data_IF_760406043402
#
_entry.id   IF_760406043402
#
_cell.length_a   1.000
_cell.length_b   1.000
_cell.length_c   1.000
_cell.angle_alpha   90.00
_cell.angle_beta   90.00
_cell.angle_gamma   90.00
#
_symmetry.space_group_name_H-M   'P 1'
#
loop_
_entity.id
_entity.type
_entity.pdbx_description
1 polymer ?
#
# COMPACT_ATOMS: atom_id res chain seq x y z
N UNK A 1 33.49 1.85 -34.00
CA UNK A 1 32.56 0.77 -34.80
C UNK A 1 31.34 1.96 -34.35
N UNK A 2 30.31 2.97 -34.85
CA UNK A 2 29.55 3.92 -33.73
C UNK A 2 28.37 2.84 -34.49
N UNK A 3 27.69 2.19 -33.50
CA UNK A 3 26.60 1.25 -32.91
C UNK A 3 25.45 2.46 -34.04
N UNK A 4 24.51 2.05 -35.03
CA UNK A 4 23.41 2.37 -35.48
C UNK A 4 22.24 3.25 -34.17
N UNK A 5 21.96 4.17 -33.86
CA UNK A 5 21.40 4.84 -33.11
C UNK A 5 19.72 4.68 -33.48
N UNK A 6 18.78 3.56 -32.94
CA UNK A 6 17.40 3.87 -33.55
C UNK A 6 17.17 4.61 -33.29
N UNK A 7 16.68 5.55 -34.48
CA UNK A 7 15.92 6.63 -34.20
C UNK A 7 14.46 6.92 -34.30
N UNK A 8 14.03 5.47 -34.35
CA UNK A 8 11.90 4.95 -34.32
C UNK A 8 11.97 4.03 -33.31
N UNK A 9 11.28 3.80 -32.80
CA UNK A 9 10.21 2.81 -31.57
C UNK A 9 10.19 1.76 -32.33
N UNK A 10 11.21 0.54 -31.69
CA UNK A 10 11.13 -0.82 -32.44
C UNK A 10 9.60 -1.62 -32.49
N UNK A 11 9.06 -0.58 -31.90
CA UNK A 11 7.64 -1.43 -31.96
C UNK A 11 6.85 -0.81 -33.18
N UNK A 12 6.72 -1.49 -34.26
CA UNK A 12 6.37 -1.25 -35.50
C UNK A 12 4.91 -0.66 -35.70
N UNK A 13 4.26 -0.86 -34.88
CA UNK A 13 2.74 0.06 -34.16
C UNK A 13 2.83 1.15 -33.69
N UNK A 14 4.02 1.35 -32.99
CA UNK A 14 3.99 2.90 -32.53
C UNK A 14 4.84 3.62 -33.83
N UNK A 15 6.00 3.16 -34.07
CA UNK A 15 6.74 3.96 -35.05
C UNK A 15 7.18 5.43 -35.11
N UNK A 16 7.08 5.95 -33.62
CA UNK A 16 7.18 7.28 -33.68
C UNK A 16 9.03 7.66 -33.20
N UNK A 17 9.37 8.80 -33.34
CA UNK A 17 10.97 9.07 -33.40
C UNK A 17 11.28 9.63 -32.19
N UNK A 18 12.37 8.43 -32.02
CA UNK A 18 12.69 8.99 -30.57
C UNK A 18 14.09 9.84 -30.55
N UNK A 19 14.16 10.85 -29.89
CA UNK A 19 14.99 11.88 -29.79
C UNK A 19 16.39 11.30 -29.20
N UNK A 20 16.25 10.90 -28.19
CA UNK A 20 17.29 10.51 -27.84
C UNK A 20 17.35 8.64 -27.21
N UNK A 21 18.51 8.15 -27.19
CA UNK A 21 18.47 6.71 -26.56
C UNK A 21 17.57 6.44 -25.45
N UNK A 22 16.57 5.62 -25.31
CA UNK A 22 15.57 5.52 -23.97
C UNK A 22 15.75 3.90 -24.18
N UNK A 23 15.37 3.55 -23.08
CA UNK A 23 15.55 2.12 -22.57
C UNK A 23 14.05 1.67 -22.99
N UNK A 24 13.14 2.43 -22.64
CA UNK A 24 11.82 2.24 -22.91
C UNK A 24 10.57 3.56 -23.85
N UNK A 25 10.19 2.82 -24.83
CA UNK A 25 9.45 4.21 -25.59
C UNK A 25 8.41 4.87 -25.08
N UNK A 26 8.95 6.51 -24.87
CA UNK A 26 7.35 6.93 -23.72
C UNK A 26 5.93 7.68 -24.40
N UNK A 27 5.77 7.00 -25.61
CA UNK A 27 4.49 6.36 -26.29
C UNK A 27 3.98 5.29 -25.76
N UNK A 28 4.88 4.43 -26.14
CA UNK A 28 3.88 3.02 -26.03
C UNK A 28 4.62 2.15 -24.94
N UNK A 29 5.34 2.91 -23.87
CA UNK A 29 5.99 1.61 -23.15
C UNK A 29 7.11 0.16 -23.31
N UNK A 30 7.43 0.26 -24.80
CA UNK A 30 8.24 -0.78 -25.45
C UNK A 30 9.34 -0.74 -24.52
N UNK A 31 10.33 -1.64 -24.39
CA UNK A 31 11.89 -1.47 -24.75
C UNK A 31 12.45 -1.74 -25.86
N UNK A 32 13.28 -0.80 -25.95
CA UNK A 32 13.83 -0.44 -26.99
C UNK A 32 15.44 -0.63 -27.22
N UNK A 33 15.56 -2.22 -26.14
CA UNK A 33 16.55 -2.95 -26.14
C UNK A 33 16.75 -4.17 -25.95
N UNK A 34 17.31 -5.39 -26.18
CA UNK A 34 17.18 -6.27 -26.22
C UNK A 34 17.98 -7.00 -25.01
N UNK A 35 17.33 -7.72 -24.59
CA UNK A 35 18.04 -7.85 -22.90
C UNK A 35 19.13 -9.25 -23.10
N UNK A 36 20.50 -9.25 -22.34
CA UNK A 36 21.74 -9.91 -22.77
C UNK A 36 21.13 -11.37 -21.95
N UNK A 37 21.30 -12.64 -22.96
CA UNK A 37 20.36 -13.76 -22.79
C UNK A 37 21.29 -14.18 -21.04
N UNK A 38 20.47 -14.90 -20.62
CA UNK A 38 20.50 -15.40 -19.48
C UNK A 38 21.41 -16.87 -19.19
N UNK A 39 22.34 -16.60 -18.42
CA UNK A 39 23.89 -17.55 -18.25
C UNK A 39 23.25 -18.67 -17.53
N UNK A 40 23.65 -20.18 -17.84
CA UNK A 40 22.77 -21.23 -16.84
C UNK A 40 23.10 -21.06 -15.44
N UNK A 41 22.44 -22.13 -14.67
CA UNK A 41 22.53 -21.94 -13.11
C UNK A 41 23.61 -23.43 -12.92
N UNK A 42 24.34 -23.32 -11.46
CA UNK A 42 24.84 -24.78 -11.52
C UNK A 42 23.88 -25.59 -10.44
N UNK A 43 24.22 -26.91 -10.21
CA UNK A 43 23.10 -28.02 -9.87
C UNK A 43 23.10 -27.85 -8.05
N UNK A 44 22.15 -28.25 -7.54
CA UNK A 44 21.90 -28.27 -6.16
C UNK A 44 21.93 -29.46 -5.43
N UNK A 45 22.71 -29.08 -3.97
CA UNK A 45 22.61 -29.92 -2.89
C UNK A 45 21.71 -30.67 -2.82
N UNK A 46 21.29 -31.23 -1.77
CA UNK A 46 19.82 -32.09 -1.39
C UNK A 46 19.77 -30.91 0.75
N UNK A 47 18.37 -30.88 0.78
CA UNK A 47 17.35 -29.85 1.80
C UNK A 47 17.62 -30.47 2.85
N UNK A 48 18.43 -30.15 4.24
CA UNK A 48 17.75 -30.19 5.31
C UNK A 48 16.53 -30.13 5.68
N UNK A 49 15.88 -30.92 5.91
CA UNK A 49 14.24 -30.59 7.04
C UNK A 49 15.05 -29.41 8.22
N UNK A 50 13.88 -28.36 8.07
CA UNK A 50 13.15 -27.45 9.08
C UNK A 50 12.87 -28.08 10.36
N UNK A 51 12.74 -27.60 11.62
CA UNK A 51 12.32 -28.15 12.73
C UNK A 51 10.52 -27.48 12.84
N UNK A 52 10.00 -28.17 13.76
CA UNK A 52 8.35 -28.15 13.63
C UNK A 52 8.24 -26.11 14.20
N UNK A 53 6.91 -25.77 13.27
CA UNK A 53 6.66 -24.94 13.95
C UNK A 53 5.54 -24.33 14.90
N UNK A 54 6.21 -23.77 15.76
CA UNK A 54 5.28 -23.70 17.64
C UNK A 54 3.75 -22.99 16.86
N UNK A 55 2.60 -22.98 17.64
CA UNK A 55 1.29 -23.09 17.35
C UNK A 55 1.06 -21.11 17.21
N UNK A 56 0.81 -20.98 16.13
CA UNK A 56 0.39 -19.29 16.00
C UNK A 56 -0.47 -18.80 16.65
N UNK A 57 -0.60 -17.98 17.50
CA UNK A 57 -1.99 -17.17 17.84
C UNK A 57 -2.45 -16.65 16.69
N UNK A 58 -3.86 -17.03 17.56
CA UNK A 58 -5.09 -16.74 16.86
C UNK A 58 -5.71 -15.36 17.44
N UNK A 59 -5.79 -14.19 16.48
CA UNK A 59 -6.74 -13.66 17.25
C UNK A 59 -8.09 -13.81 17.44
N UNK A 60 -8.47 -13.45 18.51
CA UNK A 60 -10.00 -14.33 18.82
C UNK A 60 -10.68 -12.66 17.96
N UNK A 61 -11.91 -13.20 17.12
CA UNK A 61 -12.68 -12.43 16.91
C UNK A 61 -13.25 -11.47 17.55
N UNK A 62 -13.84 -10.12 17.99
CA UNK A 62 -14.40 -9.19 18.77
C UNK A 62 -15.78 -9.98 18.86
N UNK A 63 -16.36 -10.55 20.79
CA UNK A 63 -17.25 -10.53 20.78
C UNK A 63 -18.68 -9.64 19.94
N UNK A 64 -20.00 -10.57 19.53
CA UNK A 64 -20.99 -10.42 18.93
C UNK A 64 -21.87 -9.33 19.54
N UNK A 65 -21.70 -7.94 19.84
CA UNK A 65 -22.92 -7.87 20.75
C UNK A 65 -24.25 -8.10 20.20
N UNK A 66 -25.13 -8.56 20.87
CA UNK A 66 -26.11 -9.46 20.78
C UNK A 66 -27.24 -8.13 19.70
N UNK A 67 -28.12 -9.09 19.35
CA UNK A 67 -29.04 -8.52 18.56
C UNK A 67 -30.51 -7.89 19.84
N UNK A 68 -31.20 -6.86 19.13
CA UNK A 68 -32.19 -5.96 20.25
C UNK A 68 -33.26 -7.57 20.54
N UNK A 69 -33.78 -7.42 21.68
CA UNK A 69 -35.10 -8.42 22.10
C UNK A 69 -36.12 -7.31 21.87
N UNK A 70 -37.08 -8.60 21.30
CA UNK A 70 -38.37 -8.84 21.07
C UNK A 70 -39.65 -8.92 21.96
N UNK A 71 -40.02 -7.91 22.29
CA UNK A 71 -41.61 -7.98 23.12
C UNK A 71 -41.43 -8.71 24.35
N UNK A 72 -42.43 -8.19 25.20
CA UNK A 72 -43.77 -8.33 25.25
C UNK A 72 -45.48 -7.53 25.81
N UNK A 73 -46.39 -7.98 25.30
CA UNK A 73 -48.04 -8.02 25.94
C UNK A 73 -48.49 -6.68 26.01
N UNK A 74 -50.24 -7.32 25.94
CA UNK A 74 -51.40 -6.91 25.29
C UNK A 74 -51.77 -6.30 26.63
N UNK A 75 -53.18 -5.87 25.89
CA UNK A 75 -54.45 -5.12 26.11
C UNK A 75 -54.54 -4.10 27.92
N UNK A 76 -55.79 -3.85 28.07
CA UNK A 76 -56.79 -3.46 27.10
C UNK A 76 -57.40 -1.85 27.19
N UNK A 77 -58.48 -1.56 26.76
CA UNK A 77 -58.83 0.08 26.84
C UNK A 77 -60.23 0.40 27.88
N UNK A 78 -59.99 1.19 28.49
CA UNK A 78 -61.28 1.87 29.11
C UNK A 78 -62.28 2.37 28.53
N UNK A 79 -63.44 2.08 29.74
CA UNK A 79 -65.24 2.39 28.89
C UNK A 79 -65.44 3.83 29.80
N UNK A 80 -66.23 4.81 29.28
CA UNK A 80 -66.49 5.84 29.81
C UNK A 80 -67.92 5.84 30.53
N UNK A 81 -68.27 6.44 32.08
CA UNK A 81 -69.55 6.84 32.44
C UNK A 81 -69.85 8.14 32.38
N UNK A 82 -71.21 8.89 32.61
CA UNK A 82 -72.14 8.66 32.19
C UNK A 82 -73.14 9.63 31.53
N UNK A 83 -74.46 9.64 31.27
CA UNK A 83 -75.04 10.29 30.47
C UNK A 83 -76.35 10.95 31.59
N UNK A 84 -76.79 12.24 31.08
CA UNK A 84 -78.01 12.85 31.88
C UNK A 84 -78.42 14.00 31.02
N UNK A 85 -79.48 14.07 30.12
CA UNK A 85 -80.56 14.15 29.97
C UNK A 85 -81.66 15.58 29.84
N UNK A 86 -82.04 16.01 28.54
CA UNK A 86 -83.44 16.45 28.21
C UNK A 86 -83.90 16.23 27.06
N UNK A 87 -85.56 15.53 26.50
CA UNK A 87 -85.72 15.54 25.65
C UNK A 87 -86.93 16.30 24.97
N UNK A 88 -87.06 16.31 23.49
CA UNK A 88 -88.31 16.26 23.00
C UNK A 88 -87.89 17.00 21.72
N UNK A 89 -87.78 15.77 20.18
CA UNK A 89 -88.04 15.93 18.99
C UNK A 89 -88.69 17.28 17.93
N UNK A 90 -89.21 17.46 16.95
CA UNK A 90 -88.10 16.24 15.72
C UNK A 90 -88.04 16.99 14.75
N UNK A 91 -87.48 16.26 13.64
CA UNK A 91 -87.38 16.14 12.18
C UNK A 91 -86.00 17.26 11.53
N UNK A 92 -85.85 17.16 10.55
CA UNK A 92 -85.83 16.33 9.08
C UNK A 92 -84.33 15.90 8.34
N UNK A 93 -84.72 15.05 7.68
CA UNK A 93 -83.34 15.29 6.53
C UNK A 93 -82.22 14.37 7.27
N UNK A 94 -82.16 12.80 6.21
CA UNK A 94 -80.94 11.86 5.96
C UNK A 94 -80.06 13.00 4.58
N UNK A 95 -78.89 13.48 5.10
CA UNK A 95 -78.16 13.47 3.39
C UNK A 95 -77.45 12.82 3.52
N UNK A 96 -77.35 12.02 2.60
CA UNK A 96 -76.94 11.41 1.67
C UNK A 96 -75.44 11.43 1.76
N UNK A 97 -74.35 10.61 1.32
CA UNK A 97 -73.06 11.72 0.86
C UNK A 97 -72.83 11.58 -0.49
N UNK A 98 -72.80 12.89 -0.89
CA UNK A 98 -72.62 12.55 -2.27
C UNK A 98 -71.40 11.57 -2.75
N UNK A 99 -71.80 11.57 -4.64
CA UNK A 99 -70.91 10.26 -4.95
C UNK A 99 -69.49 10.85 -5.51
N UNK A 100 -68.06 10.48 -4.97
CA UNK A 100 -67.34 11.01 -5.32
C UNK A 100 -67.36 11.39 -6.92
N UNK A 101 -66.84 12.70 -7.56
CA UNK A 101 -67.21 12.58 -8.86
C UNK A 101 -65.88 12.04 -9.77
N UNK A 102 -66.08 11.08 -10.46
CA UNK A 102 -64.93 10.61 -11.27
C UNK A 102 -63.91 11.08 -11.49
N UNK A 103 -62.79 11.29 -11.47
CA UNK A 103 -61.89 12.09 -11.09
C UNK A 103 -61.57 12.27 -12.80
N UNK A 104 -61.52 13.34 -13.39
CA UNK A 104 -61.94 13.67 -14.93
C UNK A 104 -60.30 13.23 -15.37
N UNK A 105 -60.27 12.52 -16.62
CA UNK A 105 -59.05 12.50 -17.26
C UNK A 105 -58.23 13.18 -17.63
N UNK A 106 -58.66 14.44 -17.40
CA UNK A 106 -57.85 15.58 -17.32
C UNK A 106 -57.08 15.88 -15.93
N UNK A 107 -57.47 15.20 -14.88
CA UNK A 107 -56.71 15.13 -13.69
C UNK A 107 -55.70 14.28 -13.68
N UNK A 108 -56.33 13.12 -14.49
CA UNK A 108 -54.96 11.83 -14.15
C UNK A 108 -53.56 12.18 -15.24
N UNK A 109 -54.07 12.84 -16.41
CA UNK A 109 -52.69 13.48 -17.02
C UNK A 109 -52.25 14.54 -16.54
N UNK A 110 -52.75 15.35 -15.78
CA UNK A 110 -52.00 16.54 -14.73
C UNK A 110 -51.32 15.64 -13.82
N UNK A 111 -51.68 14.68 -13.29
CA UNK A 111 -51.09 14.01 -12.58
C UNK A 111 -49.76 12.90 -13.05
N UNK A 112 -49.91 12.61 -14.23
CA UNK A 112 -49.13 11.72 -14.98
C UNK A 112 -47.93 12.71 -15.29
N UNK A 113 -48.41 13.98 -15.75
CA UNK A 113 -47.36 14.38 -16.64
C UNK A 113 -46.46 15.57 -15.06
N UNK A 114 -47.25 15.64 -14.05
CA UNK A 114 -46.59 15.83 -13.04
C UNK A 114 -45.29 14.65 -12.33
N UNK A 115 -46.02 13.39 -12.49
CA UNK A 115 -45.01 12.03 -12.11
C UNK A 115 -43.93 11.86 -13.09
N UNK A 116 -44.07 12.58 -14.44
CA UNK A 116 -43.01 12.92 -15.73
C UNK A 116 -42.13 13.31 -15.30
N UNK A 117 -43.06 15.31 -14.92
CA UNK A 117 -42.03 16.33 -14.53
C UNK A 117 -41.15 16.26 -13.22
N UNK A 118 -41.75 15.03 -12.27
CA UNK A 118 -41.10 15.02 -10.90
C UNK A 118 -40.01 13.86 -11.69
N UNK A 119 -40.05 12.79 -12.14
CA UNK A 119 -39.28 11.61 -12.55
C UNK A 119 -38.30 12.63 -13.74
N UNK A 120 -38.50 13.56 -14.33
CA UNK A 120 -37.61 14.58 -15.06
C UNK A 120 -36.71 15.31 -14.33
N UNK A 121 -36.98 16.10 -13.05
CA UNK A 121 -36.57 17.04 -12.04
C UNK A 121 -35.74 15.84 -11.38
N UNK A 122 -36.05 14.59 -11.00
CA UNK A 122 -35.54 13.88 -10.27
C UNK A 122 -34.63 12.15 -10.99
N UNK A 123 -34.43 12.47 -12.41
CA UNK A 123 -33.72 12.09 -13.08
C UNK A 123 -32.39 12.25 -12.81
N UNK A 124 -31.88 10.90 -12.42
CA UNK A 124 -30.46 10.96 -11.81
C UNK A 124 -29.49 10.63 -12.99
N UNK A 125 -29.34 11.82 -13.65
CA UNK A 125 -28.73 11.24 -15.11
C UNK A 125 -27.75 12.81 -15.21
N UNK A 126 -27.94 13.77 -14.62
CA UNK A 126 -26.96 14.72 -14.84
C UNK A 126 -26.63 15.22 -13.55
N UNK A 127 -25.64 14.85 -12.68
CA UNK A 127 -24.58 15.38 -12.39
C UNK A 127 -25.04 15.65 -10.57
N UNK A 128 -24.02 14.60 -9.99
CA UNK A 128 -22.37 14.69 -9.58
C UNK A 128 -21.52 13.74 -10.04
N UNK A 129 -20.42 14.10 -10.97
CA UNK A 129 -19.54 13.28 -12.15
C UNK A 129 -20.16 12.71 -12.42
N UNK A 130 -20.64 12.25 -14.35
CA UNK A 130 -21.33 11.21 -14.93
C UNK A 130 -20.65 9.93 -14.96
N UNK A 131 -21.84 9.36 -14.73
CA UNK A 131 -21.77 7.74 -14.09
C UNK A 131 -20.12 7.03 -14.83
N UNK A 132 -20.16 7.80 -16.21
CA UNK A 132 -18.66 7.42 -16.48
C UNK A 132 -17.74 7.97 -15.85
N UNK A 133 -17.41 8.85 -15.76
CA UNK A 133 -16.48 9.83 -14.67
C UNK A 133 -16.21 8.94 -13.61
N UNK A 134 -17.09 8.30 -12.58
CA UNK A 134 -17.42 7.54 -11.58
C UNK A 134 -16.88 6.20 -11.55
N UNK A 135 -17.17 5.37 -12.64
CA UNK A 135 -16.37 4.67 -13.32
C UNK A 135 -14.90 4.55 -13.88
N UNK A 136 -14.57 5.80 -14.26
CA UNK A 136 -13.10 6.33 -14.49
C UNK A 136 -12.14 6.32 -13.55
N UNK A 137 -12.54 7.27 -12.14
CA UNK A 137 -12.76 7.57 -11.04
C UNK A 137 -11.56 6.06 -10.42
N UNK A 138 -12.83 4.63 -10.30
CA UNK A 138 -12.95 3.86 -9.89
C UNK A 138 -12.26 2.81 -10.29
N UNK A 139 -12.46 2.89 -11.40
CA UNK A 139 -10.75 2.11 -12.69
C UNK A 139 -9.57 2.66 -12.24
N UNK A 140 -9.76 3.51 -11.89
CA UNK A 140 -7.91 4.48 -11.54
C UNK A 140 -7.60 4.41 -10.09
N UNK A 141 -8.68 3.93 -9.11
CA UNK A 141 -8.05 3.36 -7.78
C UNK A 141 -7.57 2.24 -7.84
N UNK A 142 -8.40 1.41 -8.92
CA UNK A 142 -7.76 -0.58 -9.27
C UNK A 142 -6.16 -0.19 -9.67
N UNK A 143 -6.13 0.66 -10.24
CA UNK A 143 -4.98 0.89 -11.17
C UNK A 143 -3.71 1.18 -10.14
N UNK A 144 -4.50 2.33 -9.03
CA UNK A 144 -3.61 2.95 -7.64
C UNK A 144 -3.19 1.59 -7.05
N UNK A 145 -4.02 0.74 -7.37
CA UNK A 145 -4.02 -0.55 -6.46
C UNK A 145 -4.80 -0.71 -4.55
N UNK A 146 -5.72 0.43 -5.14
CA UNK A 146 -6.74 0.86 -4.11
C UNK A 146 -7.91 -0.48 -4.72
N UNK A 147 -7.84 -1.37 -3.95
CA UNK A 147 -9.48 -2.50 -4.50
C UNK A 147 -10.65 -2.29 -3.70
N UNK A 148 -10.47 -1.93 -2.35
CA UNK A 148 -11.44 -1.64 -1.37
C UNK A 148 -12.48 -0.24 -1.53
N UNK A 149 -11.45 0.63 -2.03
CA UNK A 149 -11.74 1.77 -2.91
C UNK A 149 -12.38 1.38 -3.78
N UNK A 150 -12.19 0.62 -5.02
CA UNK A 150 -12.62 0.07 -5.75
C UNK A 150 -13.88 -0.45 -5.83
N UNK A 151 -13.85 -1.30 -5.04
CA UNK A 151 -15.03 -2.48 -4.67
C UNK A 151 -16.23 -1.67 -3.99
N UNK A 152 -16.06 -0.64 -2.59
CA UNK A 152 -16.61 0.26 -2.38
C UNK A 152 -17.40 1.29 -3.48
N UNK A 153 -16.92 1.88 -3.95
CA UNK A 153 -17.64 2.57 -5.47
C UNK A 153 -18.40 1.79 -6.32
N UNK A 154 -17.80 0.20 -6.58
CA UNK A 154 -18.72 -0.50 -7.36
C UNK A 154 -20.24 -0.83 -6.97
N UNK A 155 -20.13 -0.88 -5.47
CA UNK A 155 -21.34 -1.27 -4.18
C UNK A 155 -22.08 0.31 -4.35
N UNK A 156 -21.56 1.88 -4.18
CA UNK A 156 -21.98 2.54 -4.88
C UNK A 156 -22.78 2.78 -6.29
N UNK A 157 -21.87 2.48 -7.07
CA UNK A 157 -22.58 2.38 -8.59
C UNK A 157 -23.57 1.16 -8.85
N UNK A 158 -23.50 0.32 -8.04
CA UNK A 158 -24.87 -0.87 -8.18
C UNK A 158 -26.16 0.03 -7.35
N UNK A 159 -26.22 0.69 -6.29
CA UNK A 159 -26.77 0.77 -5.72
C UNK A 159 -27.78 2.76 -6.05
N UNK A 160 -26.84 3.17 -7.00
CA UNK A 160 -27.24 3.83 -7.69
C UNK A 160 -27.90 3.60 -9.37
N UNK A 161 -28.09 2.35 -9.54
CA UNK A 161 -28.69 1.79 -10.71
C UNK A 161 -27.83 2.24 -12.06
N UNK A 162 -26.23 2.26 -12.29
CA UNK A 162 -25.69 2.28 -13.37
C UNK A 162 -25.87 1.45 -14.11
N UNK A 163 -25.55 1.89 -15.66
CA UNK A 163 -25.40 0.98 -16.61
C UNK A 163 -24.60 -0.49 -16.22
N UNK A 164 -25.04 -1.84 -16.38
CA UNK A 164 -24.57 -3.24 -16.26
C UNK A 164 -23.36 -3.81 -16.91
N UNK A 165 -22.79 -2.53 -18.53
CA UNK A 165 -21.89 -2.79 -19.29
C UNK A 165 -20.42 -2.08 -18.34
N UNK A 166 -20.69 -1.41 -17.31
CA UNK A 166 -19.76 -0.47 -17.19
C UNK A 166 -19.56 -0.98 -15.58
N UNK A 167 -20.49 -1.51 -15.28
CA UNK A 167 -20.03 -2.28 -13.66
C UNK A 167 -19.23 -3.39 -14.14
N UNK A 168 -19.93 -4.48 -15.18
CA UNK A 168 -19.06 -5.57 -15.31
C UNK A 168 -17.64 -5.07 -15.86
N UNK A 169 -17.54 -3.82 -16.54
CA UNK A 169 -15.96 -3.43 -17.31
C UNK A 169 -15.22 -3.34 -15.61
N UNK A 170 -15.77 -2.01 -15.03
CA UNK A 170 -15.10 -2.20 -13.27
C UNK A 170 -14.85 -3.20 -12.68
N UNK A 171 -15.58 -4.63 -12.98
CA UNK A 171 -15.41 -5.61 -11.74
C UNK A 171 -14.27 -6.65 -12.66
N UNK A 172 -14.15 -6.07 -14.14
CA UNK A 172 -13.01 -7.21 -14.67
C UNK A 172 -11.58 -6.76 -14.69
N UNK A 173 -11.77 -5.10 -14.25
CA UNK A 173 -10.70 -4.39 -13.98
C UNK A 173 -10.13 -4.79 -12.53
N UNK A 174 -11.20 -4.86 -12.06
CA UNK A 174 -10.31 -4.79 -10.37
C UNK A 174 -10.32 -6.24 -10.56
N UNK A 175 -10.75 -7.53 -10.78
CA UNK A 175 -10.58 -8.66 -10.67
C UNK A 175 -8.92 -9.10 -11.55
N UNK A 176 -8.73 -8.76 -12.59
CA UNK A 176 -7.98 -8.25 -13.61
C UNK A 176 -6.41 -7.53 -12.52
N UNK A 177 -6.45 -6.59 -11.90
CA UNK A 177 -5.50 -5.73 -11.15
C UNK A 177 -5.08 -6.57 -9.88
N UNK A 178 -5.85 -7.47 -9.30
CA UNK A 178 -5.92 -7.94 -8.01
C UNK A 178 -4.67 -8.67 -7.50
N UNK A 179 -4.12 -9.55 -8.58
CA UNK A 179 -2.99 -10.45 -8.02
C UNK A 179 -1.75 -9.61 -8.11
N UNK A 180 -1.58 -8.34 -8.98
CA UNK A 180 -0.71 -7.68 -9.38
C UNK A 180 -0.78 -6.41 -8.54
N UNK A 181 -1.58 -6.05 -7.57
CA UNK A 181 -1.78 -5.34 -6.56
C UNK A 181 -1.52 -6.08 -5.04
N UNK A 182 -1.90 -7.04 -5.08
CA UNK A 182 -1.72 -7.83 -2.94
C UNK A 182 -0.05 -8.49 -3.64
N UNK A 183 0.71 -8.42 -5.05
CA UNK A 183 1.87 -8.24 -4.75
C UNK A 183 2.54 -7.22 -4.18
N UNK A 184 2.17 -6.15 -5.09
CA UNK A 184 2.96 -5.01 -4.58
C UNK A 184 2.68 -4.76 -2.95
N UNK A 185 1.59 -4.86 -2.52
CA UNK A 185 0.95 -4.56 -1.74
C UNK A 185 1.37 -5.50 -0.16
N UNK A 186 1.94 -6.75 -0.55
CA UNK A 186 2.77 -7.28 0.18
C UNK A 186 3.94 -7.17 0.27
N UNK A 187 4.80 -6.61 -0.96
CA UNK A 187 6.11 -6.44 -1.17
C UNK A 187 6.76 -4.97 -0.37
N UNK A 188 5.37 -4.21 -0.18
CA UNK A 188 5.49 -2.83 0.38
C UNK A 188 5.74 -3.08 2.13
N UNK A 189 4.58 -4.23 2.49
CA UNK A 189 4.45 -4.32 4.03
C UNK A 189 5.75 -5.15 4.37
N UNK A 190 6.00 -6.30 3.74
CA UNK A 190 7.17 -6.84 3.40
C UNK A 190 8.60 -5.72 4.37
N UNK A 191 9.00 -4.50 3.17
CA UNK A 191 9.10 -3.96 3.33
C UNK A 191 9.24 -2.18 4.29
N UNK A 192 8.38 -2.60 4.99
CA UNK A 192 8.05 -2.11 6.43
C UNK A 192 8.57 -3.04 7.38
N UNK A 193 8.33 -3.84 7.76
CA UNK A 193 8.89 -5.10 8.14
C UNK A 193 10.72 -4.78 8.25
N UNK A 194 11.09 -4.78 7.12
CA UNK A 194 12.76 -4.88 7.09
C UNK A 194 12.96 -3.57 7.62
N UNK A 195 12.44 -2.51 7.15
CA UNK A 195 12.99 -1.15 7.46
C UNK A 195 12.80 -0.98 9.18
N UNK A 196 11.64 -1.12 10.02
CA UNK A 196 11.36 -1.86 11.51
C UNK A 196 12.88 -2.51 11.74
N UNK A 197 12.52 -3.41 11.62
CA UNK A 197 13.55 -4.44 12.24
C UNK A 197 15.13 -4.31 11.66
N UNK A 198 15.30 -3.47 11.03
CA UNK A 198 16.52 -3.10 10.64
C UNK A 198 17.08 -1.61 11.37
N UNK A 199 15.90 -0.31 11.96
CA UNK A 199 16.20 0.33 13.17
C UNK A 199 16.53 -0.60 14.17
N UNK A 200 15.56 -1.01 14.71
CA UNK A 200 15.62 -2.36 15.70
C UNK A 200 16.84 -2.66 16.03
N UNK A 201 17.39 -3.42 14.64
CA UNK A 201 18.77 -3.78 14.38
C UNK A 201 19.91 -2.53 14.95
N UNK A 202 19.73 -1.52 14.37
CA UNK A 202 21.10 -0.45 14.94
C UNK A 202 20.90 0.34 16.02
N UNK A 203 19.32 0.06 16.67
CA UNK A 203 19.31 0.39 18.03
C UNK A 203 20.13 -0.37 19.16
N UNK A 204 19.93 -1.83 18.46
CA UNK A 204 20.69 -3.04 19.40
C UNK A 204 22.21 -3.16 19.07
N UNK A 205 22.76 -2.46 17.91
CA UNK A 205 24.48 -2.18 17.77
C UNK A 205 24.97 -3.59 16.92
N UNK A 206 23.72 -3.85 16.35
CA UNK A 206 23.78 -4.89 15.73
C UNK A 206 23.63 -4.62 13.88
N UNK A 207 24.53 -3.34 13.53
CA UNK A 207 24.20 -3.76 12.13
C UNK A 207 24.27 -5.12 10.61
N UNK A 208 24.81 -6.13 11.29
CA UNK A 208 25.27 -7.01 10.34
C UNK A 208 23.96 -8.00 10.11
N UNK A 209 22.89 -7.70 11.44
CA UNK A 209 21.22 -8.10 11.14
C UNK A 209 20.61 -7.35 10.19
N UNK A 210 20.85 -6.62 10.29
CA UNK A 210 19.96 -5.57 9.21
C UNK A 210 20.69 -5.65 8.15
N UNK A 211 21.98 -6.38 7.41
CA UNK A 211 22.42 -6.14 6.27
C UNK A 211 21.95 -7.61 5.84
N UNK A 212 21.68 -8.79 6.71
CA UNK A 212 21.39 -10.02 6.65
C UNK A 212 19.99 -9.89 6.11
N UNK A 213 19.01 -9.31 6.88
CA UNK A 213 17.57 -9.11 6.80
C UNK A 213 17.69 -8.39 5.08
N UNK A 214 17.85 -7.31 4.99
CA UNK A 214 18.05 -6.96 3.80
C UNK A 214 18.18 -7.66 2.99
N UNK A 215 19.24 -8.23 2.80
CA UNK A 215 19.84 -9.38 1.38
C UNK A 215 18.93 -10.64 1.25
N UNK A 216 17.82 -10.64 2.40
CA UNK A 216 17.06 -11.68 2.09
C UNK A 216 15.59 -11.02 1.32
N UNK A 217 15.32 -9.99 1.71
CA UNK A 217 14.02 -9.06 0.86
C UNK A 217 14.83 -8.94 -0.35
N UNK A 218 15.78 -8.41 -0.50
CA UNK A 218 16.17 -8.01 -2.34
C UNK A 218 16.26 -9.41 -2.95
N UNK A 219 17.05 -10.67 -1.95
CA UNK A 219 16.94 -11.82 -2.89
C UNK A 219 15.45 -12.36 -3.03
N UNK A 220 14.33 -11.83 -2.68
CA UNK A 220 12.77 -12.12 -2.89
C UNK A 220 12.05 -11.14 -3.81
N UNK A 221 12.56 -10.02 -3.39
CA UNK A 221 11.60 -8.94 -4.05
C UNK A 221 12.85 -8.43 -4.91
N UNK A 222 13.87 -8.35 -5.17
CA UNK A 222 14.78 -7.46 -5.96
C UNK A 222 14.97 -6.26 -5.33
N UNK A 223 15.88 -5.51 -5.92
CA UNK A 223 16.47 -3.90 -5.45
C UNK A 223 15.88 -3.37 -6.05
N UNK A 224 15.78 -2.16 -5.03
CA UNK A 224 15.10 -0.95 -5.40
C UNK A 224 15.81 0.27 -4.55
N UNK A 225 15.54 1.49 -5.16
CA UNK A 225 16.42 2.63 -4.61
C UNK A 225 16.15 2.81 -2.98
N UNK A 226 15.23 1.93 -2.40
CA UNK A 226 14.81 2.66 -0.79
C UNK A 226 15.49 1.04 -0.37
N UNK A 227 15.64 0.13 -0.71
CA UNK A 227 16.82 -1.03 -0.28
C UNK A 227 18.29 -0.25 -0.40
N UNK A 228 18.53 0.48 -1.71
CA UNK A 228 19.78 0.56 -1.86
C UNK A 228 20.26 1.55 -0.60
N UNK A 229 18.95 2.59 -0.30
CA UNK A 229 19.48 3.70 0.60
C UNK A 229 19.61 3.40 1.99
N UNK A 230 18.41 2.34 2.25
CA UNK A 230 18.61 1.46 3.16
C UNK A 230 20.57 0.77 3.62
N UNK A 231 20.89 -0.35 2.68
CA UNK A 231 22.12 -0.59 2.38
C UNK A 231 23.82 -0.08 2.59
N UNK A 232 23.28 1.53 2.38
CA UNK A 232 24.15 2.51 1.97
C UNK A 232 23.84 2.88 3.42
N UNK A 233 23.32 3.27 4.52
CA UNK A 233 23.10 3.11 5.35
C UNK A 233 23.67 2.45 6.79
N UNK A 234 23.27 1.03 6.50
CA UNK A 234 23.91 -0.06 7.05
C UNK A 234 25.38 -0.24 6.79
N UNK A 235 25.49 -0.01 5.68
CA UNK A 235 27.35 0.37 5.70
C UNK A 235 27.99 1.16 5.85
N UNK A 236 27.62 2.11 6.35
CA UNK A 236 28.34 3.51 7.09
C UNK A 236 27.95 3.24 8.73
N UNK A 237 26.90 1.98 9.15
CA UNK A 237 27.15 1.79 10.21
C UNK A 237 28.15 0.45 10.20
N UNK A 238 27.75 -0.34 9.59
CA UNK A 238 29.34 -1.42 9.26
C UNK A 238 30.23 -0.66 9.60
N UNK A 239 30.92 0.48 9.13
CA UNK A 239 32.06 0.98 8.83
C UNK A 239 32.43 2.03 10.54
N UNK A 240 31.74 2.36 10.85
CA UNK A 240 31.44 2.77 12.09
C UNK A 240 31.49 2.17 13.49
N UNK A 241 31.08 1.01 13.17
CA UNK A 241 31.59 -0.43 14.29
C UNK A 241 32.77 -1.14 14.39
N UNK A 242 33.54 -0.97 12.96
CA UNK A 242 34.95 -1.00 13.06
C UNK A 242 35.82 0.07 13.23
N UNK A 243 35.48 1.36 13.08
CA UNK A 243 36.01 2.22 13.69
C UNK A 243 36.15 2.70 15.06
N UNK A 244 35.11 2.24 15.97
CA UNK A 244 34.61 1.96 16.96
C UNK A 244 35.90 0.88 18.13
N UNK A 245 35.79 -0.12 17.04
CA UNK A 245 36.77 -1.06 17.64
C UNK A 245 38.43 -0.57 17.98
N UNK A 246 38.72 -0.43 16.21
CA UNK A 246 40.00 0.80 16.08
C UNK A 246 40.08 1.22 17.56
N UNK A 247 39.26 2.26 18.10
CA UNK A 247 39.54 3.00 19.03
C UNK A 247 39.57 2.39 20.66
N UNK A 248 39.07 1.26 20.60
CA UNK A 248 38.66 0.24 21.22
C UNK A 248 40.22 -0.23 21.38
N UNK A 249 40.92 -0.90 20.63
CA UNK A 249 42.54 -1.25 20.22
C UNK A 249 43.27 -0.13 20.64
N UNK A 250 43.11 1.09 20.15
CA UNK A 250 43.91 2.50 20.53
C UNK A 250 43.82 2.34 22.05
N UNK A 251 43.11 2.17 22.68
CA UNK A 251 42.77 2.19 24.20
C UNK A 251 44.10 1.57 24.86
N UNK A 252 43.75 0.10 24.00
CA UNK A 252 44.44 -0.56 24.34
C UNK A 252 46.14 -0.90 24.04
N UNK A 253 46.33 0.09 23.17
CA UNK A 253 48.08 0.31 22.37
C UNK A 253 47.93 -0.84 21.65
N UNK A 254 46.87 -1.71 21.09
CA UNK A 254 47.40 -2.57 20.43
C UNK A 254 47.62 -2.35 18.63
N UNK A 255 48.32 -2.05 18.56
CA UNK A 255 48.63 -1.82 16.78
C UNK A 255 48.34 -2.37 15.83
N UNK A 256 48.65 -4.13 15.78
CA UNK A 256 47.85 -4.91 15.17
C UNK A 256 46.21 -5.59 15.10
N UNK A 257 45.73 -5.25 16.26
CA UNK A 257 44.34 -4.88 16.19
C UNK A 257 43.62 -3.84 15.72
N UNK A 258 44.05 -2.70 15.95
CA UNK A 258 43.79 -1.18 15.48
C UNK A 258 44.29 -1.34 13.65
N UNK A 259 44.98 -1.86 13.17
CA UNK A 259 45.35 -1.61 11.96
C UNK A 259 44.69 -2.81 10.84
N UNK A 260 43.95 -3.83 11.82
CA UNK A 260 43.23 -4.85 11.01
C UNK A 260 42.12 -4.18 11.09
N UNK A 261 40.78 -3.67 11.88
CA UNK A 261 40.03 -2.79 11.83
C UNK A 261 39.99 -1.84 11.46
N UNK A 262 41.01 -0.75 10.82
CA UNK A 262 40.98 -0.13 10.05
C UNK A 262 41.02 -0.32 8.54
N UNK A 263 41.51 -1.50 8.38
CA UNK A 263 41.72 -1.85 6.85
C UNK A 263 40.19 -2.65 6.17
N UNK A 264 39.65 -3.13 7.59
CA UNK A 264 38.01 -3.44 7.40
C UNK A 264 37.15 -2.40 7.28
N UNK A 265 37.17 -1.29 7.91
CA UNK A 265 36.28 0.07 7.55
C UNK A 265 36.54 0.73 6.48
N UNK A 266 37.76 0.48 6.07
CA UNK A 266 37.99 1.26 5.02
C UNK A 266 37.42 0.19 3.73
N UNK A 267 37.28 -0.40 3.41
CA UNK A 267 36.91 -1.62 2.25
C UNK A 267 35.53 -1.10 1.82
N UNK A 268 34.81 -0.44 2.89
CA UNK A 268 33.27 0.33 3.00
C UNK A 268 33.38 1.53 2.14
N UNK A 269 34.42 2.21 2.17
CA UNK A 269 34.66 3.08 0.84
C UNK A 269 33.98 4.46 1.55
N UNK A 270 33.58 4.52 3.04
CA UNK A 270 32.21 5.72 3.16
C UNK A 270 32.69 6.69 4.17
N UNK A 271 32.80 7.93 2.51
CA UNK A 271 33.33 9.36 2.71
C UNK A 271 33.16 10.04 3.72
N UNK A 272 31.75 10.08 4.54
CA UNK A 272 31.43 10.62 5.71
C UNK A 272 32.14 10.22 6.82
N UNK A 273 32.68 9.05 6.95
CA UNK A 273 33.71 8.36 8.10
C UNK A 273 35.40 9.19 7.58
N UNK A 274 35.89 9.75 6.59
CA UNK A 274 36.88 9.87 6.23
C UNK A 274 37.98 10.44 6.99
N UNK A 275 37.27 11.57 7.84
CA UNK A 275 38.21 12.16 8.82
C UNK A 275 38.80 11.52 9.65
N UNK A 276 37.05 10.66 10.12
CA UNK A 276 37.29 9.56 11.62
C UNK A 276 38.63 8.65 11.41
N UNK A 277 38.37 8.27 10.03
CA UNK A 277 39.41 7.08 9.41
C UNK A 277 41.12 7.68 9.32
N UNK A 278 40.89 8.82 8.98
CA UNK A 278 42.61 9.77 8.99
C UNK A 278 43.12 9.80 10.36
N UNK A 279 42.29 10.15 11.14
CA UNK A 279 42.72 10.52 12.27
C UNK A 279 43.20 9.09 12.95
N UNK A 280 42.27 8.27 13.03
CA UNK A 280 42.87 6.73 13.83
C UNK A 280 44.37 5.93 12.86
N UNK A 281 44.55 6.96 11.42
CA UNK A 281 45.23 6.22 10.64
C UNK A 281 46.62 7.06 11.64
N UNK A 282 46.58 8.13 11.76
CA UNK A 282 48.09 9.40 12.42
C UNK A 282 47.85 8.42 13.74
N UNK A 283 46.38 8.14 14.42
CA UNK A 283 47.19 7.85 16.19
C UNK A 283 48.26 6.42 16.01
N UNK A 284 47.48 5.73 14.52
CA UNK A 284 48.44 4.03 14.48
C UNK A 284 49.66 4.46 14.17
N UNK A 285 49.79 5.39 13.29
CA UNK A 285 51.58 6.02 13.13
C UNK A 285 52.36 6.83 14.22
N UNK A 286 51.72 7.21 15.29
CA UNK A 286 51.96 7.92 16.18
C UNK A 286 52.71 6.38 18.07
N UNK A 287 51.56 5.25 17.48
CA UNK A 287 51.15 4.50 18.31
C UNK A 287 52.95 3.55 18.08
N UNK A 288 52.96 3.29 16.74
CA UNK A 288 54.29 2.54 15.96
C UNK A 288 55.22 2.97 16.33
N UNK A 289 55.54 4.52 16.33
CA UNK A 289 56.63 4.99 16.78
C UNK A 289 56.97 4.98 18.46
N UNK A 290 56.41 5.05 18.95
CA UNK A 290 56.30 4.99 20.53
C UNK A 290 56.91 3.34 20.87
N UNK A 291 56.46 2.63 20.11
CA UNK A 291 56.44 1.32 20.48
C UNK A 291 58.17 1.45 19.50
N UNK A 292 58.55 2.07 18.75
CA UNK A 292 59.84 1.15 17.98
C UNK A 292 60.57 2.27 18.90
N UNK A 293 60.29 3.49 19.83
CA UNK A 293 61.36 4.11 20.72
C UNK A 293 61.56 3.37 21.93
N UNK A 294 60.55 2.89 22.73
CA UNK A 294 60.36 2.09 24.03
C UNK A 294 61.48 0.91 23.51
N UNK A 295 61.12 0.15 22.51
CA UNK A 295 62.01 -0.70 22.19
C UNK A 295 63.29 -0.93 22.00
N UNK A 296 63.89 0.57 21.58
CA UNK A 296 65.14 1.12 21.30
C UNK A 296 65.71 1.41 22.26
N UNK A 297 65.22 1.93 23.78
CA UNK A 297 65.81 1.88 25.48
C UNK A 297 66.33 0.48 25.58
N UNK A 298 68.03 0.86 26.21
CA UNK A 298 68.99 -0.46 26.65
C UNK A 298 68.49 -0.12 28.03
N UNK A 299 68.48 -1.26 28.94
CA UNK A 299 68.23 -1.28 30.19
C UNK A 299 69.25 -0.56 31.41
#
# INVERSE_FOLDING_TARGET
>A
MLEPVNNRCINAACGKPLLLRVAYCPFCGTAQAAAPAAVAPPPVAPAVMPPPIPPQWRPMPPASVLAPPVAPQSDPAPAPPPIRDAPQKPAVFRSVPPPRAPVRLRTWLLAAAALVGIWFVNKPVDKPASVAEQVQAATALAQQCDLDGARSALAVLKSAKAPAAQIKRLQASITGAAASCDKRQKRAQAWEQVVLASAQAFDAGKPELAATRLAAYVKRWGEDADTIELDARIKVALASRELDKADACLAGADHRCMEKSLLAAERYKRPELAARTKALRAALSQLLERALLDGAAPP
#
